data_IF_781886753337
#
_entry.id   IF_781886753337
#
_cell.length_a   1.000
_cell.length_b   1.000
_cell.length_c   1.000
_cell.angle_alpha   90.00
_cell.angle_beta   90.00
_cell.angle_gamma   90.00
#
_symmetry.space_group_name_H-M   'P 1'
#
loop_
_entity.id
_entity.type
_entity.pdbx_description
1 polymer ?
#
# COMPACT_ATOMS: atom_id res chain seq x y z
N UNK A 1 11.80 -12.35 -15.58
CA UNK A 1 10.43 -12.23 -14.36
C UNK A 1 10.28 -10.79 -13.84
N UNK A 2 9.36 -10.16 -13.49
CA UNK A 2 9.12 -9.01 -13.43
C UNK A 2 9.73 -8.99 -11.79
N UNK A 3 10.51 -8.26 -12.19
CA UNK A 3 11.00 -7.92 -10.31
C UNK A 3 10.19 -7.11 -9.02
N UNK A 4 10.43 -7.93 -7.97
CA UNK A 4 9.22 -7.76 -7.11
C UNK A 4 10.14 -6.85 -6.14
N UNK A 5 8.91 -5.79 -5.53
CA UNK A 5 9.49 -4.97 -4.51
C UNK A 5 8.78 -5.28 -3.38
N UNK A 6 7.26 -5.91 -3.27
CA UNK A 6 6.82 -6.62 -2.24
C UNK A 6 6.66 -7.73 -2.20
N UNK A 7 6.25 -8.49 -0.62
CA UNK A 7 5.91 -9.77 -0.57
C UNK A 7 5.17 -9.49 -0.04
N UNK A 8 3.75 -10.32 0.72
CA UNK A 8 2.79 -9.83 1.70
C UNK A 8 2.46 -11.44 1.78
N UNK A 9 2.95 -12.60 1.24
CA UNK A 9 2.34 -14.08 1.76
C UNK A 9 3.43 -14.33 2.62
N UNK A 10 2.60 -14.69 4.15
CA UNK A 10 3.94 -14.98 5.00
C UNK A 10 4.61 -16.20 4.76
N UNK A 11 3.59 -17.52 4.18
CA UNK A 11 4.70 -18.86 4.11
C UNK A 11 5.50 -18.35 2.63
N UNK A 12 5.36 -17.31 2.09
CA UNK A 12 6.32 -17.14 0.47
C UNK A 12 7.51 -16.13 1.45
N UNK A 13 7.22 -15.41 2.43
CA UNK A 13 8.28 -15.09 2.66
C UNK A 13 9.18 -15.94 3.91
N UNK A 14 8.46 -16.69 4.87
CA UNK A 14 9.50 -17.84 5.23
C UNK A 14 10.08 -18.86 4.17
N UNK A 15 9.56 -19.15 2.96
CA UNK A 15 10.37 -19.54 2.53
C UNK A 15 11.84 -18.85 1.60
N UNK A 16 11.32 -17.68 1.87
CA UNK A 16 12.80 -16.50 0.84
C UNK A 16 13.51 -16.46 2.12
N UNK A 17 13.33 -16.15 3.30
CA UNK A 17 14.31 -15.95 4.28
C UNK A 17 15.33 -16.26 4.75
N UNK A 18 15.59 -18.01 4.62
CA UNK A 18 16.22 -18.79 4.96
C UNK A 18 17.43 -18.30 3.60
N UNK A 19 16.96 -18.06 2.44
CA UNK A 19 18.19 -17.64 1.27
C UNK A 19 18.66 -16.86 1.33
N UNK A 20 18.50 -15.78 2.48
CA UNK A 20 18.92 -14.10 2.73
C UNK A 20 20.12 -14.58 3.72
N UNK A 21 20.99 -13.58 3.55
CA UNK A 21 21.84 -12.65 4.86
C UNK A 21 21.73 -12.00 5.67
N UNK A 22 21.03 -12.70 7.10
CA UNK A 22 20.82 -11.25 8.15
C UNK A 22 21.63 -10.66 8.05
N UNK A 23 21.38 -9.22 8.05
CA UNK A 23 22.48 -8.23 8.28
C UNK A 23 22.35 -7.23 9.65
N UNK A 24 21.28 -7.14 9.70
CA UNK A 24 20.73 -6.56 10.81
C UNK A 24 19.25 -6.30 11.31
N UNK A 25 18.97 -6.43 13.00
CA UNK A 25 17.77 -7.27 13.30
C UNK A 25 17.43 -5.79 14.30
N UNK A 26 16.30 -5.10 14.53
CA UNK A 26 15.79 -4.21 15.31
C UNK A 26 15.45 -5.02 16.66
N UNK A 27 15.89 -4.29 17.68
CA UNK A 27 15.60 -4.68 18.95
C UNK A 27 14.23 -5.09 18.96
N UNK A 28 13.71 -6.45 19.75
CA UNK A 28 12.67 -6.95 19.77
C UNK A 28 11.88 -7.54 18.27
N UNK A 29 12.63 -7.52 17.55
CA UNK A 29 12.48 -8.76 16.37
C UNK A 29 11.36 -8.21 15.47
N UNK A 30 10.86 -6.97 15.74
CA UNK A 30 9.47 -6.28 14.72
C UNK A 30 10.28 -6.02 13.33
N UNK A 31 11.86 -5.60 12.93
CA UNK A 31 12.27 -5.56 12.05
C UNK A 31 13.77 -5.94 11.79
N UNK A 32 13.91 -6.22 10.47
CA UNK A 32 15.26 -7.18 10.29
C UNK A 32 15.67 -6.84 8.83
N UNK A 33 16.49 -6.80 8.22
CA UNK A 33 17.36 -6.43 6.85
C UNK A 33 18.03 -7.49 6.74
N UNK A 34 17.92 -8.15 5.30
CA UNK A 34 18.58 -9.15 5.15
C UNK A 34 19.09 -8.70 3.46
N UNK A 35 20.00 -9.53 2.74
CA UNK A 35 21.03 -9.10 2.20
C UNK A 35 20.76 -10.66 0.75
N UNK A 36 19.82 -10.27 -0.65
CA UNK A 36 20.38 -11.68 -1.26
C UNK A 36 21.79 -11.35 -2.14
N UNK A 37 22.36 -12.33 -1.39
CA UNK A 37 23.86 -12.76 -2.22
C UNK A 37 23.86 -12.95 -3.82
N UNK A 38 22.81 -13.56 -3.94
CA UNK A 38 22.79 -13.58 -5.49
C UNK A 38 23.01 -12.26 -6.33
N UNK A 39 22.06 -11.59 -6.32
CA UNK A 39 21.24 -10.24 -6.77
C UNK A 39 21.94 -8.78 -5.98
N UNK A 40 23.01 -9.06 -4.64
CA UNK A 40 23.08 -7.79 -4.04
C UNK A 40 21.70 -6.95 -3.52
N UNK A 41 20.95 -7.89 -3.82
CA UNK A 41 19.86 -6.55 -3.22
C UNK A 41 19.62 -6.90 -1.68
N UNK A 42 18.91 -5.56 -0.88
CA UNK A 42 18.39 -5.53 0.30
C UNK A 42 16.97 -5.90 0.43
N UNK A 43 16.56 -6.37 1.58
CA UNK A 43 15.23 -6.66 1.60
C UNK A 43 15.36 -6.15 3.49
N UNK A 44 14.25 -5.87 3.92
CA UNK A 44 13.63 -5.40 5.07
C UNK A 44 11.94 -6.35 5.33
N UNK A 45 11.97 -7.04 6.48
CA UNK A 45 11.37 -8.26 7.05
C UNK A 45 10.84 -6.50 7.89
N UNK A 46 9.40 -6.37 7.76
CA UNK A 46 9.02 -5.65 8.80
C UNK A 46 7.12 -5.71 8.92
N UNK A 47 6.58 -5.59 10.40
CA UNK A 47 5.15 -5.90 10.43
C UNK A 47 4.38 -4.32 10.32
N UNK A 48 3.36 -4.29 9.91
CA UNK A 48 2.61 -3.32 9.34
C UNK A 48 1.52 -3.14 10.37
N UNK A 49 1.33 -2.07 10.86
CA UNK A 49 -0.09 -1.81 11.84
C UNK A 49 -1.23 -1.69 10.68
N UNK A 50 -1.55 -1.36 10.01
CA UNK A 50 -2.57 -1.27 8.64
C UNK A 50 -2.91 -3.17 8.46
N UNK A 51 -4.40 -3.16 8.47
CA UNK A 51 -4.88 -4.50 8.78
C UNK A 51 -4.69 -5.12 9.92
N UNK A 52 -4.36 -4.75 10.82
CA UNK A 52 -4.49 -5.58 11.88
C UNK A 52 -5.99 -5.78 12.83
N UNK A 53 -6.45 -6.85 13.00
CA UNK A 53 -7.69 -7.21 13.78
C UNK A 53 -7.24 -7.75 15.14
N UNK A 54 -6.30 -8.51 14.97
CA UNK A 54 -5.76 -9.33 16.51
C UNK A 54 -4.59 -9.22 16.70
N UNK A 55 -3.50 -8.30 16.85
CA UNK A 55 -2.33 -8.17 17.81
C UNK A 55 -0.71 -8.72 17.40
N UNK A 56 -0.69 -8.19 15.91
CA UNK A 56 0.31 -9.45 15.40
C UNK A 56 1.11 -8.79 14.00
N UNK A 57 0.29 -7.41 13.75
CA UNK A 57 0.36 -6.64 11.93
C UNK A 57 0.40 -7.53 11.52
N UNK A 58 0.59 -7.13 9.66
CA UNK A 58 0.44 -7.80 8.69
C UNK A 58 2.53 -8.13 8.40
N UNK A 59 2.63 -9.10 8.07
CA UNK A 59 4.01 -8.94 7.51
C UNK A 59 4.51 -9.13 6.34
N UNK A 60 5.70 -8.37 6.42
CA UNK A 60 6.09 -7.59 4.60
C UNK A 60 7.39 -7.90 4.72
N UNK A 61 7.81 -8.00 3.54
CA UNK A 61 9.34 -7.76 3.10
C UNK A 61 9.27 -7.18 1.99
N UNK A 62 9.92 -6.07 2.20
CA UNK A 62 10.24 -5.08 1.63
C UNK A 62 11.65 -4.84 0.56
N UNK A 63 11.69 -4.76 -0.61
CA UNK A 63 12.89 -4.35 -0.88
C UNK A 63 13.07 -3.20 -0.96
N UNK A 64 14.81 -2.87 -0.49
CA UNK A 64 15.76 -1.52 -0.09
C UNK A 64 16.34 -1.10 -1.80
N UNK A 65 16.62 -0.13 -1.87
CA UNK A 65 15.37 0.97 -1.12
C UNK A 65 14.01 1.11 -1.17
N UNK A 66 13.48 1.25 0.37
CA UNK A 66 12.12 1.59 0.15
C UNK A 66 11.35 2.09 -1.45
N UNK A 67 10.40 1.60 -1.59
CA UNK A 67 9.52 1.72 -2.70
C UNK A 67 9.00 3.92 -2.37
N UNK A 68 9.20 4.55 -2.99
CA UNK A 68 8.51 5.62 -3.05
C UNK A 68 6.70 5.58 -3.13
N UNK A 69 5.93 6.42 -3.25
CA UNK A 69 4.27 6.37 -2.67
C UNK A 69 3.58 6.29 -4.23
N UNK A 70 4.53 6.89 -5.53
CA UNK A 70 4.23 6.75 -6.86
C UNK A 70 4.51 5.04 -7.19
N UNK A 71 5.56 4.65 -6.42
CA UNK A 71 6.39 3.27 -7.29
C UNK A 71 5.21 2.36 -5.87
N UNK A 72 4.78 2.53 -5.19
CA UNK A 72 3.95 1.66 -4.26
C UNK A 72 2.63 1.55 -4.69
N UNK A 73 1.98 2.89 -5.34
CA UNK A 73 0.74 2.76 -6.32
C UNK A 73 0.81 2.26 -7.34
N UNK A 74 2.14 2.65 -8.45
CA UNK A 74 2.22 1.42 -9.72
C UNK A 74 2.00 0.01 -9.11
N UNK A 75 3.11 -0.35 -8.00
CA UNK A 75 3.16 -1.48 -7.82
C UNK A 75 1.56 -2.50 -7.67
N UNK A 76 0.62 -1.67 -6.49
CA UNK A 76 -0.67 -1.71 -6.08
C UNK A 76 -1.87 -1.90 -7.64
N UNK A 77 -1.15 -1.60 -8.42
CA UNK A 77 -2.15 -1.62 -9.43
C UNK A 77 -1.86 -2.05 -10.89
N UNK A 78 -0.34 -2.30 -10.94
CA UNK A 78 0.38 -2.97 -12.34
C UNK A 78 0.72 -4.63 -12.07
N UNK A 79 1.18 -4.74 -10.81
CA UNK A 79 1.97 -6.06 -10.51
C UNK A 79 0.95 -7.02 -10.98
N UNK A 80 1.31 -8.48 -11.43
CA UNK A 80 0.67 -9.71 -11.53
C UNK A 80 0.29 -10.78 -10.27
N UNK A 81 1.48 -10.45 -9.01
CA UNK A 81 1.05 -10.78 -8.21
C UNK A 81 0.04 -10.16 -6.60
N UNK A 82 -0.94 -10.76 -6.75
CA UNK A 82 -2.05 -10.51 -5.62
C UNK A 82 -1.41 -10.48 -4.29
N UNK A 83 -0.62 -10.58 -3.71
CA UNK A 83 0.22 -10.65 -2.29
C UNK A 83 0.83 -9.51 -2.32
N UNK A 84 1.54 -8.92 -3.55
CA UNK A 84 2.34 -7.95 -3.91
C UNK A 84 1.74 -6.23 -3.76
N UNK A 85 0.81 -6.51 -4.57
CA UNK A 85 -0.56 -5.37 -4.66
C UNK A 85 -1.26 -5.46 -3.24
N UNK A 86 -1.73 -6.32 -2.51
CA UNK A 86 -1.96 -6.13 -1.55
C UNK A 86 -1.17 -5.68 -0.05
N UNK A 87 0.23 -6.18 -0.17
CA UNK A 87 1.70 -5.56 0.42
C UNK A 87 1.93 -4.13 0.20
N UNK A 88 1.82 -3.35 -1.12
CA UNK A 88 2.20 -2.37 -1.39
C UNK A 88 0.59 -1.30 -0.78
N UNK A 89 -0.57 -1.72 -0.63
CA UNK A 89 -1.63 -1.08 0.26
C UNK A 89 -1.73 -0.67 1.44
N UNK A 90 -0.95 -2.32 1.80
CA UNK A 90 -0.81 -2.04 3.27
C UNK A 90 0.15 -1.01 3.85
N UNK A 91 1.36 -0.85 3.24
CA UNK A 91 2.62 0.14 2.98
C UNK A 91 2.23 1.36 2.53
N UNK A 92 1.37 1.86 1.58
CA UNK A 92 1.04 2.84 2.06
C UNK A 92 -0.08 3.70 3.32
N UNK A 93 -1.29 2.19 3.49
CA UNK A 93 -1.53 2.60 4.83
C UNK A 93 -0.98 3.16 5.92
N UNK A 94 -0.17 2.59 5.80
CA UNK A 94 0.96 2.44 7.41
C UNK A 94 2.07 3.83 7.03
N UNK A 95 2.53 4.47 5.72
CA UNK A 95 3.21 5.38 5.71
C UNK A 95 1.92 6.58 5.60
N UNK A 96 0.68 6.63 5.55
CA UNK A 96 -0.40 7.83 5.82
C UNK A 96 0.13 8.12 7.28
N UNK A 97 -0.35 6.77 8.28
CA UNK A 97 -0.89 6.59 9.23
C UNK A 97 0.67 7.13 10.57
N UNK A 98 1.68 6.95 10.19
CA UNK A 98 2.65 6.33 10.83
C UNK A 98 3.44 7.74 10.48
N UNK A 99 3.59 7.95 8.95
CA UNK A 99 4.96 9.02 8.07
C UNK A 99 3.65 9.96 8.10
N UNK A 100 2.88 10.46 8.18
CA UNK A 100 1.83 11.47 7.13
C UNK A 100 1.93 11.66 6.08
N UNK A 101 2.46 10.11 5.10
CA UNK A 101 2.56 10.79 3.80
C UNK A 101 0.92 10.16 2.91
N UNK A 102 0.48 11.60 2.69
CA UNK A 102 -0.98 11.24 1.55
C UNK A 102 -0.42 10.61 0.25
N UNK A 103 -1.24 9.65 0.27
CA UNK A 103 -1.15 9.36 -1.45
C UNK A 103 -2.85 9.01 -1.91
N UNK A 104 -3.86 9.45 -1.14
CA UNK A 104 -5.29 9.20 -1.57
C UNK A 104 -5.32 10.21 -2.62
N UNK A 105 -4.91 11.43 -2.86
CA UNK A 105 -5.29 12.22 -4.59
C UNK A 105 -4.14 11.86 -5.49
N UNK A 106 -3.22 10.90 -5.33
CA UNK A 106 -2.32 10.47 -6.27
C UNK A 106 -2.99 9.14 -6.61
N UNK A 107 -3.62 8.02 -6.02
CA UNK A 107 -4.22 6.63 -6.07
C UNK A 107 -5.08 7.30 -7.21
N UNK A 108 -6.05 8.11 -6.93
CA UNK A 108 -6.98 8.31 -7.04
C UNK A 108 -7.21 8.74 -8.82
N UNK A 109 -5.92 9.79 -8.70
CA UNK A 109 -5.49 10.58 -10.31
C UNK A 109 -5.47 9.24 -11.00
N UNK A 110 -4.09 8.25 -10.63
CA UNK A 110 -3.82 7.10 -11.22
C UNK A 110 -4.72 6.17 -11.77
N UNK A 111 -5.78 6.00 -10.98
CA UNK A 111 -6.93 5.49 -11.08
C UNK A 111 -7.66 5.67 -12.08
N UNK A 112 -8.11 7.21 -12.47
CA UNK A 112 -8.89 8.03 -13.21
C UNK A 112 -8.13 7.43 -14.52
N UNK A 113 -6.86 7.73 -14.63
CA UNK A 113 -5.92 7.57 -15.95
C UNK A 113 -6.15 6.20 -16.48
N UNK A 114 -6.88 5.14 -16.26
CA UNK A 114 -6.57 3.73 -16.43
C UNK A 114 -7.92 3.45 -17.41
N UNK A 115 -7.40 2.99 -18.77
CA UNK A 115 -8.14 2.81 -19.62
C UNK A 115 -9.19 1.48 -18.99
N UNK A 116 -10.13 1.61 -17.82
CA UNK A 116 -11.10 0.77 -17.48
C UNK A 116 -11.95 -0.49 -18.20
N UNK A 117 -12.49 -0.20 -19.17
CA UNK A 117 -13.33 -1.30 -20.23
C UNK A 117 -12.27 -2.18 -20.84
N UNK A 118 -11.12 -1.83 -21.36
CA UNK A 118 -10.13 -2.69 -21.76
C UNK A 118 -9.04 -3.76 -21.15
N UNK A 119 -9.25 -3.35 -19.47
CA UNK A 119 -8.70 -4.18 -18.42
C UNK A 119 -9.16 -5.94 -18.22
N UNK A 120 -8.70 -6.39 -17.83
CA UNK A 120 -8.68 -7.70 -17.94
C UNK A 120 -9.41 -8.33 -16.42
N UNK A 121 -10.72 -9.39 -16.35
CA UNK A 121 -11.64 -9.36 -14.57
C UNK A 121 -10.79 -8.98 -13.59
N UNK A 122 -9.46 -10.43 -13.77
CA UNK A 122 -8.55 -10.09 -12.72
C UNK A 122 -8.08 -9.05 -12.35
N UNK A 123 -7.71 -8.31 -13.13
CA UNK A 123 -7.02 -6.90 -12.73
C UNK A 123 -8.43 -5.59 -12.38
N UNK A 124 -9.34 -5.40 -13.19
CA UNK A 124 -10.30 -4.72 -12.43
C UNK A 124 -11.10 -5.11 -11.28
N UNK A 125 -10.87 -6.55 -10.55
CA UNK A 125 -10.57 -6.99 -9.19
C UNK A 125 -9.89 -6.99 -7.96
N UNK A 126 -8.85 -6.77 -8.72
CA UNK A 126 -7.76 -6.07 -8.09
C UNK A 126 -7.79 -4.51 -7.61
N UNK A 127 -8.58 -3.50 -8.62
CA UNK A 127 -8.26 -2.36 -8.71
C UNK A 127 -10.00 -1.81 -7.51
N UNK A 128 -10.23 -3.08 -7.49
CA UNK A 128 -11.60 -2.77 -6.47
C UNK A 128 -11.79 -3.33 -5.30
N UNK A 129 -10.39 -3.91 -5.23
CA UNK A 129 -9.86 -4.46 -3.77
C UNK A 129 -8.88 -3.12 -3.60
N UNK A 130 -8.27 -2.64 -3.96
CA UNK A 130 -7.37 -1.49 -4.02
C UNK A 130 -8.53 -0.40 -3.21
N UNK A 131 -9.27 -0.17 -3.94
CA UNK A 131 -10.42 1.22 -3.59
C UNK A 131 -10.91 0.89 -2.29
N UNK A 132 -11.40 -0.72 -1.90
CA UNK A 132 -12.02 -1.11 -1.28
C UNK A 132 -10.99 -0.90 0.18
N UNK A 133 -9.67 -1.36 0.52
CA UNK A 133 -8.95 -1.60 1.09
C UNK A 133 -8.48 0.10 1.42
N UNK A 134 -8.13 0.91 0.92
CA UNK A 134 -7.81 2.29 0.96
C UNK A 134 -8.96 3.15 1.65
N UNK A 135 -10.36 2.06 1.36
CA UNK A 135 -11.39 3.61 1.74
C UNK A 135 -11.41 4.26 1.54
N UNK A 136 -11.29 4.22 -0.01
CA UNK A 136 -11.61 5.86 -0.60
C UNK A 136 -12.56 5.98 -1.20
N UNK A 137 -13.51 5.30 -1.06
CA UNK A 137 -15.19 5.90 -1.55
C UNK A 137 -15.71 6.79 -0.10
N UNK A 138 -14.88 6.46 1.32
CA UNK A 138 -15.37 7.15 2.48
C UNK A 138 -14.89 9.02 2.39
N UNK A 139 -15.95 9.53 2.44
CA UNK A 139 -15.49 11.55 2.45
C UNK A 139 -15.13 11.82 3.61
N UNK A 140 -15.41 10.67 4.29
CA UNK A 140 -14.39 11.42 6.50
C UNK A 140 -13.37 11.62 6.05
N UNK A 141 -13.09 12.69 6.93
CA UNK A 141 -11.50 13.25 7.54
C UNK A 141 -10.75 12.17 8.06
N UNK A 142 -10.04 11.53 7.26
CA UNK A 142 -8.95 10.62 8.29
C UNK A 142 -7.72 10.95 9.08
N UNK A 143 -7.71 12.21 8.78
CA UNK A 143 -6.47 13.24 9.44
C UNK A 143 -6.87 13.89 10.58
N UNK A 144 -5.83 13.94 11.83
CA UNK A 144 -6.00 14.61 13.02
C UNK A 144 -6.95 15.45 13.53
N UNK A 145 -7.77 15.58 13.64
CA UNK A 145 -8.78 16.60 14.44
C UNK A 145 -8.17 17.79 15.07
N UNK A 146 -7.16 17.00 16.12
CA UNK A 146 -7.14 18.25 17.40
C UNK A 146 -5.63 19.41 16.76
N UNK A 147 -6.57 20.73 17.38
CA UNK A 147 -5.57 21.59 17.06
C UNK A 147 -5.53 22.20 15.69
N UNK A 148 -6.18 21.65 14.77
CA UNK A 148 -6.77 22.43 13.46
C UNK A 148 -7.87 23.56 13.59
N UNK A 149 -8.36 24.58 12.71
CA UNK A 149 -8.76 25.78 13.01
C UNK A 149 -9.86 24.87 12.19
N UNK A 150 -11.00 26.05 12.16
CA UNK A 150 -12.24 25.54 11.54
C UNK A 150 -12.18 25.73 9.76
N UNK A 151 -11.13 26.58 9.50
CA UNK A 151 -10.60 26.35 7.89
C UNK A 151 -10.32 25.16 7.32
N UNK A 152 -8.97 24.83 8.18
CA UNK A 152 -8.01 23.43 7.90
C UNK A 152 -9.40 22.12 8.11
N UNK A 153 -10.23 22.16 8.81
CA UNK A 153 -11.20 21.29 8.87
C UNK A 153 -12.01 21.09 7.80
N UNK A 154 -12.79 22.28 7.14
CA UNK A 154 -13.35 22.42 6.00
C UNK A 154 -12.27 22.04 4.70
N UNK A 155 -11.21 22.98 5.16
CA UNK A 155 -10.40 21.99 3.86
C UNK A 155 -9.87 20.58 3.45
N UNK A 156 -10.10 19.73 4.92
CA UNK A 156 -9.60 18.37 4.75
C UNK A 156 -11.03 17.48 4.27
N UNK A 157 -12.30 18.34 4.78
CA UNK A 157 -13.10 17.69 4.49
C UNK A 157 -14.20 17.93 3.01
N UNK A 158 -13.22 19.12 2.21
CA UNK A 158 -13.51 19.24 0.88
C UNK A 158 -12.54 17.97 0.07
N UNK A 159 -11.64 18.12 0.27
CA UNK A 159 -10.44 17.26 0.21
C UNK A 159 -10.45 15.83 0.10
N UNK A 160 -11.48 14.76 1.15
CA UNK A 160 -11.50 13.73 1.10
C UNK A 160 -13.16 13.40 0.27
N UNK A 161 -14.36 14.06 0.50
CA UNK A 161 -15.57 14.64 -0.41
C UNK A 161 -14.94 14.35 -2.39
N UNK A 162 -13.61 15.12 -2.69
CA UNK A 162 -13.33 15.04 -3.96
C UNK A 162 -12.43 13.34 -4.11
N UNK A 163 -12.23 13.44 -3.12
CA UNK A 163 -11.35 11.98 -3.50
C UNK A 163 -12.25 10.78 -3.46
N UNK A 164 -13.18 10.98 -2.53
CA UNK A 164 -14.30 9.93 -2.73
C UNK A 164 -14.60 10.24 -4.04
N UNK A 165 -15.44 11.24 -4.46
CA UNK A 165 -16.02 11.34 -5.71
C UNK A 165 -15.77 10.99 -7.18
N UNK A 166 -14.54 10.91 -6.92
CA UNK A 166 -14.10 10.43 -7.85
C UNK A 166 -13.44 9.36 -7.87
N UNK A 167 -13.31 8.39 -6.80
CA UNK A 167 -13.30 6.75 -6.79
C UNK A 167 -14.49 6.58 -6.78
N UNK A 168 -15.79 6.90 -6.70
CA UNK A 168 -17.13 6.27 -6.96
C UNK A 168 -17.38 6.30 -8.31
N UNK A 169 -17.11 6.91 -9.17
CA UNK A 169 -16.65 7.37 -10.57
C UNK A 169 -16.01 6.67 -11.24
N UNK A 170 -14.83 5.85 -10.90
CA UNK A 170 -13.33 5.32 -11.36
C UNK A 170 -14.49 3.39 -10.95
N UNK A 171 -15.31 3.08 -9.86
CA UNK A 171 -16.19 1.79 -9.22
C UNK A 171 -17.30 1.77 -10.65
N UNK A 172 -17.63 2.87 -11.20
CA UNK A 172 -18.59 3.20 -11.69
C UNK A 172 -18.50 2.89 -12.95
N UNK A 173 -17.63 3.01 -13.56
CA UNK A 173 -16.88 2.19 -15.06
C UNK A 173 -15.84 1.18 -14.79
N UNK A 174 -15.93 0.31 -13.81
CA UNK A 174 -15.39 -0.92 -13.48
C UNK A 174 -16.26 -2.15 -13.49
N UNK A 175 -17.68 -1.60 -13.84
CA UNK A 175 -18.51 -2.52 -14.12
C UNK A 175 -18.77 -3.74 -15.20
#
# INVERSE_FOLDING_TARGET
MVERYLYGDASLIERLLPQLELMEEAEGGWAAVFKDKASNVFWMKCYTSAGEQLGGGYELLIRLPLPSTDKLIAVALETPHEDEAVAAIMRLLDEEAVEGKDFRHLLVERLDQLDLPGIAPDRKQRIRQCITLTSLTDPTNKRPVKGKSLAQLSADAAYFEAVSEKALAVLGRLK
#
